data_IF_020652795005
#
_entry.id   IF_020652795005
#
_cell.length_a   1.000
_cell.length_b   1.000
_cell.length_c   1.000
_cell.angle_alpha   90.00
_cell.angle_beta   90.00
_cell.angle_gamma   90.00
#
_symmetry.space_group_name_H-M   'P 1'
#
loop_
_entity.id
_entity.type
_entity.pdbx_description
1 polymer ?
#
# COMPACT_ATOMS: atom_id res chain seq x y z
N UNK A 1 42.00 7.05 31.14
CA UNK A 1 41.46 6.09 29.58
C UNK A 1 40.27 6.67 29.58
N UNK A 2 39.25 7.53 29.28
CA UNK A 2 38.44 7.56 29.10
C UNK A 2 37.57 7.23 27.67
N UNK A 3 36.45 6.47 28.31
CA UNK A 3 35.82 5.93 26.65
C UNK A 3 34.80 6.60 26.92
N UNK A 4 35.16 7.48 25.45
CA UNK A 4 34.15 8.25 24.78
C UNK A 4 33.24 7.68 24.46
N UNK A 5 31.87 8.32 24.96
CA UNK A 5 30.02 7.89 24.85
C UNK A 5 30.15 8.23 22.90
N UNK A 6 30.66 7.22 21.82
CA UNK A 6 30.13 7.09 20.57
C UNK A 6 28.98 7.16 20.61
N UNK A 7 27.62 8.17 20.79
CA UNK A 7 26.40 8.14 20.86
C UNK A 7 26.26 9.06 19.37
N UNK A 8 26.83 8.51 18.25
CA UNK A 8 26.39 9.27 17.01
C UNK A 8 24.87 9.26 17.04
N UNK A 9 24.16 10.50 17.21
CA UNK A 9 22.83 10.55 17.35
C UNK A 9 22.83 11.18 15.52
N UNK A 10 22.12 9.63 15.42
CA UNK A 10 21.57 9.23 13.91
C UNK A 10 20.59 10.65 13.65
N UNK A 11 20.93 11.24 12.24
CA UNK A 11 20.73 12.29 11.64
C UNK A 11 19.76 12.33 11.20
N UNK A 12 18.31 11.98 11.49
CA UNK A 12 16.77 11.61 10.56
C UNK A 12 15.95 12.72 10.57
N UNK A 13 15.37 12.70 9.50
CA UNK A 13 14.47 13.85 9.24
C UNK A 13 13.40 13.69 8.87
N UNK A 14 12.22 14.83 8.45
CA UNK A 14 11.41 14.43 6.95
C UNK A 14 10.78 16.17 6.53
N UNK A 15 10.15 15.62 5.84
CA UNK A 15 9.28 16.73 4.66
C UNK A 15 8.78 16.12 3.74
N UNK A 16 7.51 17.34 3.41
CA UNK A 16 6.78 16.62 2.65
C UNK A 16 7.12 17.45 1.30
N UNK A 17 7.04 16.81 0.02
CA UNK A 17 7.30 16.79 -1.12
C UNK A 17 5.10 16.93 -1.75
N UNK A 18 5.28 18.45 -2.23
CA UNK A 18 4.17 18.09 -2.85
C UNK A 18 4.12 18.38 -4.61
N UNK A 19 3.34 17.62 -5.38
CA UNK A 19 3.57 17.30 -6.96
C UNK A 19 2.31 17.65 -7.82
N UNK A 20 2.32 18.82 -8.58
CA UNK A 20 1.17 19.14 -9.18
C UNK A 20 1.59 19.07 -10.67
N UNK A 21 0.69 18.81 -11.66
CA UNK A 21 0.75 19.43 -12.53
C UNK A 21 -0.01 20.48 -13.46
N UNK A 22 1.10 21.47 -13.98
CA UNK A 22 0.23 22.54 -14.00
C UNK A 22 -0.55 22.30 -15.62
N UNK A 23 -0.87 21.00 -15.89
CA UNK A 23 -2.09 20.93 -16.85
C UNK A 23 -3.40 20.46 -16.72
N UNK A 24 -4.12 20.91 -16.86
CA UNK A 24 -5.63 21.26 -16.22
C UNK A 24 -6.36 19.66 -16.71
N UNK A 25 -5.73 18.68 -17.56
CA UNK A 25 -5.68 17.56 -18.15
C UNK A 25 -5.29 16.36 -17.31
N UNK A 26 -4.23 16.82 -16.30
CA UNK A 26 -3.30 16.05 -16.22
C UNK A 26 -3.78 15.90 -14.35
N UNK A 27 -4.54 15.47 -13.72
CA UNK A 27 -4.64 15.20 -12.26
C UNK A 27 -3.88 14.14 -11.63
N UNK A 28 -2.76 14.38 -11.20
CA UNK A 28 -2.18 13.30 -10.31
C UNK A 28 -2.44 12.26 -9.17
N UNK A 29 -3.53 12.87 -8.41
CA UNK A 29 -4.60 12.75 -7.29
C UNK A 29 -5.06 11.49 -7.80
N UNK A 30 -5.69 11.57 -9.50
CA UNK A 30 -6.52 10.52 -9.76
C UNK A 30 -5.71 9.22 -10.44
N UNK A 31 -4.99 9.89 -11.32
CA UNK A 31 -3.65 8.68 -11.64
C UNK A 31 -3.07 8.02 -10.85
N UNK A 32 -2.91 8.59 -9.30
CA UNK A 32 -2.69 7.57 -7.93
C UNK A 32 -3.87 6.58 -7.83
N UNK A 33 -4.70 7.18 -8.16
CA UNK A 33 -6.35 6.66 -7.72
C UNK A 33 -6.61 5.50 -8.36
N UNK A 34 -6.08 5.08 -9.97
CA UNK A 34 -6.26 4.11 -10.93
C UNK A 34 -5.29 3.14 -10.58
N UNK A 35 -5.88 2.00 -10.19
CA UNK A 35 -5.02 0.57 -9.96
C UNK A 35 -3.97 0.47 -10.75
N UNK A 36 -4.05 0.75 -12.04
CA UNK A 36 -2.93 -0.15 -13.40
C UNK A 36 -1.93 1.33 -13.22
N UNK A 37 -2.08 2.86 -13.27
CA UNK A 37 -1.54 3.68 -13.33
C UNK A 37 -1.02 4.05 -12.02
N UNK A 38 -1.34 3.39 -11.19
CA UNK A 38 -0.36 3.78 -9.94
C UNK A 38 0.70 3.15 -9.19
N UNK A 39 0.28 2.05 -10.01
CA UNK A 39 1.89 1.40 -9.87
C UNK A 39 3.18 1.85 -10.93
N UNK A 40 2.63 2.53 -11.50
CA UNK A 40 3.56 3.42 -12.67
C UNK A 40 4.22 4.59 -12.01
N UNK A 41 2.85 5.13 -11.80
CA UNK A 41 3.29 6.72 -10.38
C UNK A 41 3.93 6.67 -9.66
N UNK A 42 3.55 5.29 -8.84
CA UNK A 42 4.74 5.03 -7.58
C UNK A 42 5.91 4.46 -8.18
N UNK A 43 6.32 4.01 -9.38
CA UNK A 43 7.34 3.58 -9.97
C UNK A 43 8.06 5.08 -10.88
N UNK A 44 7.81 5.66 -10.90
CA UNK A 44 8.56 7.06 -11.66
C UNK A 44 8.69 7.94 -10.16
N UNK A 45 7.88 7.72 -9.10
CA UNK A 45 8.32 8.76 -7.92
C UNK A 45 9.35 7.72 -7.24
N UNK A 46 9.55 6.54 -7.42
CA UNK A 46 10.94 6.16 -6.49
C UNK A 46 11.86 6.24 -7.05
N UNK A 47 12.28 6.32 -8.69
CA UNK A 47 13.04 6.55 -9.37
C UNK A 47 13.60 7.60 -9.68
N UNK A 48 12.46 8.13 -10.01
CA UNK A 48 13.34 10.02 -9.82
C UNK A 48 13.87 10.45 -8.15
N UNK A 49 13.26 10.27 -7.01
CA UNK A 49 13.78 10.08 -5.64
C UNK A 49 15.12 9.63 -5.73
N UNK A 50 15.31 8.08 -6.28
CA UNK A 50 16.40 7.67 -5.96
C UNK A 50 17.73 7.97 -7.18
N UNK A 51 17.16 8.88 -8.10
CA UNK A 51 18.48 9.67 -9.10
C UNK A 51 18.87 10.90 -8.13
N UNK A 52 18.09 11.42 -7.27
CA UNK A 52 18.44 12.66 -6.78
C UNK A 52 18.60 12.36 -5.17
N UNK A 53 18.26 11.80 -5.09
CA UNK A 53 18.57 11.57 -3.14
C UNK A 53 19.23 10.63 -2.63
N UNK A 54 19.70 9.74 -3.92
CA UNK A 54 20.31 8.25 -3.23
C UNK A 54 19.69 7.02 -2.77
N UNK A 55 20.24 6.27 -2.57
CA UNK A 55 19.77 4.86 -1.96
C UNK A 55 18.35 5.22 -1.37
N UNK A 56 17.32 3.86 -1.22
CA UNK A 56 16.19 3.74 -0.55
C UNK A 56 16.70 3.76 0.65
N UNK A 57 17.71 3.49 1.45
CA UNK A 57 17.92 3.55 2.74
C UNK A 57 18.57 4.73 3.25
N UNK A 58 18.50 5.83 2.49
CA UNK A 58 19.12 7.00 3.03
C UNK A 58 18.06 8.06 2.64
N UNK A 59 17.41 8.01 1.99
CA UNK A 59 15.61 8.57 1.39
C UNK A 59 14.76 7.89 1.02
N UNK A 60 14.22 7.84 2.05
CA UNK A 60 12.36 6.97 2.04
C UNK A 60 11.61 7.65 1.95
N UNK A 61 10.46 7.25 0.82
CA UNK A 61 9.10 7.63 1.35
C UNK A 61 8.52 6.83 1.91
N UNK A 62 7.61 7.46 3.07
CA UNK A 62 6.59 6.67 4.05
C UNK A 62 5.37 6.99 3.51
N UNK A 63 5.16 8.12 3.00
CA UNK A 63 3.15 7.48 2.72
C UNK A 63 3.05 8.96 1.22
N UNK A 64 2.29 8.40 0.71
CA UNK A 64 1.99 9.29 -0.82
C UNK A 64 0.22 9.49 -0.25
N UNK A 65 -0.27 11.18 0.03
CA UNK A 65 -1.16 11.38 -0.13
C UNK A 65 -1.80 11.86 -0.65
N UNK A 66 -3.11 11.75 -1.30
CA UNK A 66 -3.95 12.31 -2.13
C UNK A 66 -4.37 13.21 -1.82
N UNK A 67 -3.96 14.54 -2.71
CA UNK A 67 -4.44 15.54 -1.84
C UNK A 67 -5.63 16.61 -3.37
N UNK A 68 -6.17 16.44 -3.69
CA UNK A 68 -6.77 16.68 -5.14
C UNK A 68 -6.17 18.54 -5.51
N UNK A 69 -5.66 18.95 -6.20
CA UNK A 69 -5.43 18.15 -7.28
C UNK A 69 -3.84 17.30 -7.27
N UNK A 70 -2.93 18.08 -6.19
CA UNK A 70 -1.85 17.41 -5.72
C UNK A 70 -1.95 16.21 -5.33
N UNK A 71 -0.13 15.68 -5.17
CA UNK A 71 0.25 14.53 -4.92
C UNK A 71 0.96 15.14 -3.73
N UNK A 72 1.03 14.41 -2.68
CA UNK A 72 1.96 14.81 -1.07
C UNK A 72 3.13 13.76 -1.03
N UNK A 73 3.90 13.62 -1.13
CA UNK A 73 5.06 12.85 -1.19
C UNK A 73 5.44 12.90 0.63
N UNK A 74 5.21 12.56 1.43
CA UNK A 74 6.00 12.34 2.51
C UNK A 74 7.51 11.16 2.98
N UNK A 75 8.39 11.87 3.07
CA UNK A 75 9.70 11.93 2.71
C UNK A 75 10.32 11.71 4.32
N UNK A 76 11.13 10.68 4.32
CA UNK A 76 12.39 10.26 5.35
C UNK A 76 13.42 10.47 4.94
N UNK A 77 14.57 11.21 5.62
CA UNK A 77 16.11 11.27 5.31
C UNK A 77 17.10 10.93 6.11
N UNK A 78 17.77 9.97 5.86
CA UNK A 78 18.70 9.29 6.98
C UNK A 78 19.85 9.88 6.58
N UNK A 79 20.68 10.66 7.56
CA UNK A 79 22.16 11.58 6.89
C UNK A 79 22.11 12.69 6.67
N UNK A 80 22.67 13.57 6.84
CA UNK A 80 22.66 14.88 6.68
C UNK A 80 23.37 15.49 5.36
N UNK A 81 24.30 14.45 4.84
CA UNK A 81 24.94 14.61 3.81
C UNK A 81 24.05 14.32 2.20
N UNK A 82 23.21 13.12 2.43
CA UNK A 82 22.12 12.60 2.23
C UNK A 82 21.21 13.84 1.22
N UNK A 83 20.83 14.30 2.56
CA UNK A 83 19.52 14.88 2.72
C UNK A 83 20.05 16.58 1.86
N UNK A 84 21.60 16.85 1.91
CA UNK A 84 21.96 18.27 1.27
C UNK A 84 22.12 18.04 -0.14
N UNK A 85 22.35 16.63 -0.26
CA UNK A 85 22.60 16.17 -2.09
C UNK A 85 20.80 16.42 -2.43
N UNK A 86 20.48 15.96 -2.11
CA UNK A 86 18.77 15.87 -2.28
C UNK A 86 18.08 17.45 -2.42
N UNK A 87 18.24 18.22 -1.84
CA UNK A 87 18.25 20.07 -1.83
C UNK A 87 18.69 20.92 -2.87
N UNK A 88 20.32 20.32 -3.48
CA UNK A 88 20.93 20.49 -4.47
C UNK A 88 20.05 20.22 -6.04
N UNK A 89 20.11 18.76 -5.83
CA UNK A 89 19.17 18.40 -7.00
C UNK A 89 17.37 18.98 -7.04
N UNK A 90 16.98 19.22 -5.86
CA UNK A 90 15.63 19.46 -6.07
C UNK A 90 15.66 21.42 -6.54
N UNK A 91 16.31 21.93 -5.68
CA UNK A 91 16.93 23.27 -6.40
C UNK A 91 17.35 23.76 -7.84
N UNK A 92 18.11 22.77 -8.33
CA UNK A 92 19.23 23.07 -9.70
C UNK A 92 17.70 22.20 -10.88
N UNK A 93 16.23 21.90 -10.34
CA UNK A 93 15.79 21.04 -10.76
C UNK A 93 15.77 19.79 -11.26
N UNK A 94 16.82 18.98 -10.91
CA UNK A 94 17.31 17.82 -11.28
C UNK A 94 16.27 16.64 -11.19
N UNK A 95 15.24 16.82 -9.98
CA UNK A 95 14.45 16.45 -9.24
C UNK A 95 13.26 16.37 -10.29
N UNK A 96 13.04 17.97 -10.47
CA UNK A 96 11.68 18.02 -11.20
C UNK A 96 11.76 17.40 -12.71
N UNK A 97 12.94 17.52 -13.31
CA UNK A 97 12.92 16.75 -15.20
C UNK A 97 12.85 15.09 -14.74
N UNK A 98 13.36 14.75 -13.68
CA UNK A 98 13.23 12.99 -13.69
C UNK A 98 11.84 12.83 -13.64
N UNK A 99 11.50 13.72 -12.54
CA UNK A 99 9.69 13.38 -12.25
C UNK A 99 9.08 13.20 -13.35
N UNK A 100 9.42 14.47 -13.93
CA UNK A 100 8.66 15.23 -15.35
C UNK A 100 8.85 13.43 -16.57
N UNK A 101 10.05 13.30 -16.55
CA UNK A 101 10.61 12.31 -17.32
C UNK A 101 9.46 10.52 -17.11
N UNK A 102 9.41 10.59 -16.11
CA UNK A 102 9.20 8.92 -15.52
C UNK A 102 7.73 9.40 -15.22
N UNK A 103 7.05 10.43 -14.67
CA UNK A 103 5.56 10.59 -15.03
C UNK A 103 4.65 10.72 -16.19
N UNK A 104 5.64 11.75 -17.45
CA UNK A 104 5.10 11.12 -18.79
C UNK A 104 5.35 9.87 -19.17
N UNK A 105 6.03 8.99 -19.42
CA UNK A 105 5.68 7.64 -19.46
C UNK A 105 4.69 6.91 -18.73
N UNK A 106 4.93 7.24 -17.22
CA UNK A 106 3.76 6.46 -16.41
C UNK A 106 2.30 6.46 -17.32
N UNK A 107 2.11 8.22 -17.59
CA UNK A 107 0.75 8.38 -17.81
C UNK A 107 0.69 8.41 -19.50
N UNK A 108 1.43 7.93 -20.01
CA UNK A 108 1.49 7.73 -21.25
C UNK A 108 1.44 9.74 -22.28
N UNK A 109 1.36 10.53 -21.47
CA UNK A 109 1.47 11.66 -21.66
C UNK A 109 2.70 12.72 -22.23
N UNK A 110 2.69 13.75 -23.23
CA UNK A 110 4.07 14.10 -23.52
C UNK A 110 4.00 15.32 -24.05
N UNK A 111 4.34 16.54 -23.55
CA UNK A 111 4.78 16.71 -22.36
C UNK A 111 4.05 16.89 -21.05
N UNK A 112 4.60 16.57 -19.99
CA UNK A 112 3.86 16.82 -18.46
C UNK A 112 4.74 18.14 -17.86
N UNK A 113 4.72 19.02 -17.61
CA UNK A 113 4.52 19.96 -17.16
C UNK A 113 4.33 19.86 -15.31
N UNK A 114 5.23 20.16 -14.67
CA UNK A 114 5.54 20.17 -13.25
C UNK A 114 5.68 21.02 -12.18
N UNK A 115 4.59 21.17 -11.10
CA UNK A 115 5.07 22.15 -10.22
C UNK A 115 5.37 21.60 -8.67
N UNK A 116 6.34 21.65 -7.95
CA UNK A 116 6.92 21.08 -7.22
C UNK A 116 6.69 22.13 -5.71
N UNK A 117 6.91 21.64 -4.76
CA UNK A 117 6.90 22.12 -3.62
C UNK A 117 7.49 21.34 -2.38
N UNK A 118 8.26 22.01 -1.66
CA UNK A 118 8.65 21.31 -0.46
C UNK A 118 8.37 21.69 0.57
N UNK A 119 8.44 21.32 1.90
CA UNK A 119 7.58 21.67 2.94
C UNK A 119 8.23 20.84 4.42
N UNK A 120 8.93 21.71 4.99
CA UNK A 120 9.40 20.58 7.04
C UNK A 120 8.29 21.56 7.84
N UNK A 121 7.28 20.97 8.51
CA UNK A 121 6.23 20.95 9.03
C UNK A 121 5.64 22.25 8.59
N UNK A 122 5.60 23.22 9.42
CA UNK A 122 4.74 24.95 8.91
C UNK A 122 5.57 25.61 8.06
N UNK A 123 7.00 25.59 7.42
CA UNK A 123 8.04 26.11 7.26
C UNK A 123 8.13 25.89 4.87
N UNK A 124 7.90 26.44 4.32
CA UNK A 124 8.21 25.93 2.77
C UNK A 124 9.94 26.29 2.45
N UNK A 125 10.40 25.22 2.60
CA UNK A 125 11.60 25.44 2.17
C UNK A 125 12.04 25.90 0.42
N UNK A 126 11.14 26.07 -0.64
CA UNK A 126 11.16 26.72 -1.35
C UNK A 126 12.18 28.39 -1.57
N UNK A 127 11.22 28.89 -0.49
CA UNK A 127 11.86 30.74 0.14
C UNK A 127 13.23 30.58 0.56
N UNK A 128 13.70 29.39 1.23
CA UNK A 128 14.80 29.10 1.68
C UNK A 128 16.07 28.54 1.14
N UNK A 129 15.65 27.82 0.03
CA UNK A 129 16.70 26.75 -0.98
C UNK A 129 17.99 27.53 -0.97
N UNK A 130 18.14 28.91 -1.13
CA UNK A 130 19.61 29.11 -1.08
C UNK A 130 20.48 29.38 0.25
N UNK A 131 19.59 28.57 1.63
CA UNK A 131 20.38 28.57 2.75
C UNK A 131 20.13 27.18 3.19
N UNK A 132 21.33 25.96 2.79
CA UNK A 132 20.85 24.71 3.02
C UNK A 132 20.96 24.65 4.10
N UNK A 133 21.73 25.02 5.16
CA UNK A 133 21.83 24.91 6.65
C UNK A 133 20.54 24.97 7.20
N UNK A 134 19.58 26.19 6.95
CA UNK A 134 18.42 26.60 7.69
C UNK A 134 17.70 25.36 6.75
N UNK A 135 17.37 24.77 5.67
CA UNK A 135 16.43 23.81 5.15
C UNK A 135 17.14 22.67 5.80
N UNK A 136 18.08 21.88 5.88
CA UNK A 136 18.50 20.94 7.02
C UNK A 136 17.77 21.00 8.65
N UNK A 137 18.03 21.71 8.83
CA UNK A 137 17.49 22.29 10.15
C UNK A 137 16.14 22.90 10.61
N UNK A 138 15.38 22.52 9.90
CA UNK A 138 13.97 22.78 9.06
C UNK A 138 13.80 21.59 9.34
N UNK A 139 14.01 20.18 8.44
CA UNK A 139 13.97 18.95 8.36
C UNK A 139 14.24 18.31 9.39
N UNK A 140 15.13 18.54 10.07
CA UNK A 140 15.80 17.46 11.45
C UNK A 140 14.94 18.26 12.02
N UNK A 141 14.55 19.19 12.22
CA UNK A 141 13.50 19.46 13.29
C UNK A 141 11.81 18.74 13.49
N UNK A 142 11.68 18.07 11.86
CA UNK A 142 10.55 17.30 12.14
C UNK A 142 10.93 15.71 12.09
N UNK A 143 10.81 15.26 13.28
CA UNK A 143 11.10 14.22 13.34
C UNK A 143 9.80 12.96 12.60
N UNK A 144 10.18 11.92 12.17
CA UNK A 144 9.08 11.36 11.22
C UNK A 144 8.42 10.63 12.50
N UNK A 145 7.12 10.76 12.06
CA UNK A 145 5.88 10.24 13.40
C UNK A 145 5.22 8.59 13.10
N UNK A 146 5.95 8.31 11.91
CA UNK A 146 5.16 7.33 11.21
C UNK A 146 6.01 6.33 10.35
N UNK A 147 6.13 4.72 10.69
CA UNK A 147 6.27 3.96 9.68
C UNK A 147 6.13 4.32 8.32
N UNK A 148 7.05 3.45 7.38
CA UNK A 148 6.60 3.38 5.74
C UNK A 148 5.02 2.85 5.74
N UNK A 149 4.21 3.37 5.30
CA UNK A 149 2.73 2.74 4.76
C UNK A 149 2.64 1.21 3.90
N UNK A 150 1.62 0.59 4.62
CA UNK A 150 1.75 -1.03 4.07
C UNK A 150 1.34 -1.05 2.39
N UNK A 151 1.16 0.25 1.95
CA UNK A 151 0.02 0.52 0.53
C UNK A 151 1.62 0.36 -0.09
N UNK A 152 2.53 1.60 0.46
CA UNK A 152 3.75 1.57 -0.27
C UNK A 152 5.08 0.30 -0.25
N UNK A 153 4.65 -1.07 0.63
CA UNK A 153 5.23 -2.00 0.59
C UNK A 153 4.15 -3.09 -0.33
N UNK A 154 2.80 -2.71 -0.60
CA UNK A 154 2.70 -3.39 -1.77
C UNK A 154 2.72 -3.27 -3.38
N UNK A 155 2.82 -1.95 -3.40
CA UNK A 155 3.54 -1.41 -4.52
C UNK A 155 4.72 -1.91 -5.09
N UNK A 156 5.80 -2.15 -3.78
CA UNK A 156 7.54 -2.72 -3.94
C UNK A 156 7.43 -4.11 -4.34
N UNK A 157 6.42 -4.79 -3.56
CA UNK A 157 6.17 -6.18 -3.63
C UNK A 157 5.38 -6.31 -5.51
N UNK A 158 4.69 -5.66 -5.89
CA UNK A 158 3.81 -5.56 -7.23
C UNK A 158 5.23 -4.86 -8.13
N UNK A 159 6.02 -3.83 -8.10
CA UNK A 159 7.25 -3.87 -8.70
C UNK A 159 8.10 -4.86 -8.92
N UNK A 160 8.24 -5.46 -8.25
CA UNK A 160 8.99 -6.35 -7.88
C UNK A 160 8.82 -7.81 -9.05
N UNK A 161 7.44 -8.39 -8.40
CA UNK A 161 6.74 -9.49 -9.21
C UNK A 161 6.73 -8.92 -10.82
N UNK A 162 6.45 -7.90 -11.37
CA UNK A 162 6.22 -7.07 -12.68
C UNK A 162 7.91 -7.14 -13.26
N UNK A 163 9.22 -6.96 -12.59
CA UNK A 163 10.22 -6.89 -12.92
C UNK A 163 11.00 -8.39 -12.79
N UNK A 164 10.39 -9.13 -12.15
CA UNK A 164 10.98 -10.50 -12.71
C UNK A 164 9.86 -11.35 -13.20
N UNK A 165 9.01 -10.78 -13.77
CA UNK A 165 8.34 -11.52 -15.46
C UNK A 165 8.78 -11.07 -16.61
N UNK A 166 10.05 -10.24 -16.50
CA UNK A 166 10.78 -9.70 -17.58
C UNK A 166 11.92 -10.72 -18.00
N UNK A 167 12.42 -11.22 -17.19
CA UNK A 167 13.94 -12.20 -17.67
C UNK A 167 14.05 -13.41 -18.29
N UNK A 168 13.12 -13.19 -19.39
CA UNK A 168 12.98 -14.74 -20.37
C UNK A 168 12.33 -14.70 -21.69
N UNK A 169 12.72 -13.41 -22.40
CA UNK A 169 12.91 -13.70 -24.17
C UNK A 169 13.81 -12.78 -24.86
N UNK A 170 14.23 -13.43 -25.67
CA UNK A 170 15.69 -13.04 -26.99
C UNK A 170 16.81 -13.34 -26.70
N UNK A 171 17.72 -14.05 -27.08
CA UNK A 171 17.59 -14.75 -28.19
C UNK A 171 18.84 -15.44 -28.37
N UNK A 172 19.23 -17.18 -28.82
CA UNK A 172 19.39 -17.47 -30.64
C UNK A 172 18.83 -18.36 -31.23
N UNK A 173 18.86 -18.43 -32.56
CA UNK A 173 17.98 -19.61 -32.62
C UNK A 173 18.92 -20.81 -34.03
N UNK A 174 18.45 -21.69 -34.04
CA UNK A 174 19.12 -22.80 -35.27
C UNK A 174 18.12 -23.53 -34.82
N UNK A 175 16.85 -23.34 -36.00
CA UNK A 175 16.92 -24.85 -37.42
C UNK A 175 16.80 -26.24 -36.82
N UNK A 176 15.34 -26.97 -37.23
CA UNK A 176 15.49 -27.65 -38.09
C UNK A 176 13.66 -28.71 -37.95
N UNK A 177 13.71 -28.92 -38.96
CA UNK A 177 12.37 -29.67 -39.35
C UNK A 177 11.66 -30.83 -39.31
N UNK A 178 9.97 -31.01 -39.44
CA UNK A 178 10.11 -32.44 -39.93
C UNK A 178 8.41 -32.23 -39.53
N UNK A 179 7.37 -32.96 -40.70
CA UNK A 179 5.95 -32.81 -40.13
C UNK A 179 5.20 -33.78 -39.98
N UNK A 180 3.44 -33.97 -39.38
CA UNK A 180 2.68 -34.77 -39.83
C UNK A 180 1.62 -34.71 -38.42
N UNK A 181 0.11 -34.17 -39.36
CA UNK A 181 -0.89 -34.53 -39.13
C UNK A 181 -1.89 -34.32 -37.57
N UNK A 182 -2.65 -34.06 -37.94
CA UNK A 182 -4.15 -33.85 -37.86
C UNK A 182 -4.83 -35.45 -36.47
N UNK A 183 -5.24 -34.72 -35.04
CA UNK A 183 -6.23 -35.45 -35.18
C UNK A 183 -7.37 -34.41 -33.38
N UNK A 184 -8.06 -33.73 -33.61
CA UNK A 184 -9.40 -33.43 -32.90
C UNK A 184 -10.27 -35.11 -32.96
N UNK A 185 -10.65 -35.75 -32.29
CA UNK A 185 -11.04 -34.76 -30.70
C UNK A 185 -11.03 -35.57 -29.56
N UNK A 186 -11.44 -34.77 -28.02
CA UNK A 186 -12.06 -35.50 -27.33
C UNK A 186 -12.81 -33.77 -26.31
N UNK A 187 -13.64 -34.03 -25.92
CA UNK A 187 -14.40 -33.08 -24.39
C UNK A 187 -13.81 -34.49 -23.50
N UNK A 188 -12.74 -33.64 -22.47
CA UNK A 188 -12.56 -34.36 -21.49
C UNK A 188 -13.07 -33.72 -20.27
N UNK A 189 -13.65 -34.12 -19.31
CA UNK A 189 -14.00 -33.04 -18.35
C UNK A 189 -13.13 -32.42 -17.51
N UNK A 190 -13.83 -31.72 -16.81
CA UNK A 190 -12.97 -30.79 -15.76
C UNK A 190 -12.89 -31.45 -14.35
N UNK A 191 -11.76 -31.34 -13.91
CA UNK A 191 -11.41 -32.15 -12.98
C UNK A 191 -11.88 -31.81 -11.42
N UNK A 192 -12.41 -32.53 -10.88
CA UNK A 192 -13.21 -32.19 -9.91
C UNK A 192 -12.17 -31.65 -8.45
N UNK A 193 -12.71 -30.17 -8.13
CA UNK A 193 -11.53 -29.57 -7.14
C UNK A 193 -11.57 -30.12 -6.12
N UNK A 194 -10.64 -29.99 -5.06
CA UNK A 194 -10.31 -30.93 -4.07
C UNK A 194 -11.06 -30.55 -3.10
N UNK A 195 -11.47 -31.75 -2.19
CA UNK A 195 -12.20 -31.63 -0.74
C UNK A 195 -12.10 -31.08 0.44
N UNK A 196 -11.24 -29.90 0.36
CA UNK A 196 -11.62 -28.94 1.69
C UNK A 196 -11.07 -27.36 1.27
N UNK A 197 -11.68 -27.15 -0.12
CA UNK A 197 -11.73 -25.77 -0.08
C UNK A 197 -13.27 -25.36 0.00
N UNK A 198 -13.95 -25.29 0.24
CA UNK A 198 -15.77 -25.60 0.50
C UNK A 198 -15.98 -25.88 1.95
N UNK A 199 -16.99 -24.66 2.51
CA UNK A 199 -17.69 -24.78 3.84
C UNK A 199 -19.08 -24.42 3.51
N UNK A 200 -19.91 -24.75 4.60
CA UNK A 200 -21.63 -24.62 3.97
C UNK A 200 -21.96 -23.43 4.63
N UNK A 201 -22.53 -22.24 4.28
CA UNK A 201 -23.27 -20.88 4.90
C UNK A 201 -24.46 -21.40 4.22
N UNK A 202 -25.37 -21.44 5.13
CA UNK A 202 -26.79 -21.48 4.95
C UNK A 202 -27.72 -22.40 4.13
N UNK A 203 -27.01 -23.78 4.35
CA UNK A 203 -26.95 -25.22 2.97
C UNK A 203 -25.81 -24.67 1.73
N UNK A 204 -25.50 -23.73 1.51
CA UNK A 204 -25.06 -23.46 0.17
C UNK A 204 -23.26 -23.68 0.33
N UNK A 205 -23.00 -24.52 -0.68
CA UNK A 205 -21.76 -24.98 -0.59
C UNK A 205 -20.47 -23.56 -1.45
N UNK A 206 -19.53 -22.85 0.22
CA UNK A 206 -19.10 -21.51 -0.70
C UNK A 206 -17.31 -21.84 -0.21
N UNK A 207 -16.50 -21.45 -1.38
CA UNK A 207 -15.43 -21.66 -1.63
C UNK A 207 -14.93 -20.76 -0.41
N UNK A 208 -14.07 -21.95 0.60
CA UNK A 208 -13.52 -20.91 1.51
C UNK A 208 -12.01 -20.70 0.68
N UNK A 209 -11.71 -19.56 1.46
CA UNK A 209 -10.03 -19.08 1.13
C UNK A 209 -9.39 -18.15 2.07
N UNK A 210 -8.68 -17.20 2.08
CA UNK A 210 -7.92 -16.50 3.12
C UNK A 210 -9.07 -15.02 2.94
N UNK A 211 -8.64 -14.66 4.04
CA UNK A 211 -9.51 -13.15 3.68
C UNK A 211 -8.59 -12.09 3.38
N UNK A 212 -9.46 -11.64 2.23
CA UNK A 212 -8.65 -10.54 1.12
C UNK A 212 -8.80 -9.08 2.06
N UNK A 213 -8.33 -8.50 1.53
CA UNK A 213 -8.42 -7.03 1.74
C UNK A 213 -9.77 -5.97 1.65
N UNK A 214 -10.40 -6.81 0.36
CA UNK A 214 -11.81 -6.55 0.79
C UNK A 214 -12.70 -6.83 1.61
N UNK A 215 -12.59 -8.18 2.02
CA UNK A 215 -13.32 -8.36 2.97
C UNK A 215 -12.94 -7.82 4.57
N UNK A 216 -12.05 -7.40 4.59
CA UNK A 216 -11.56 -6.35 5.65
C UNK A 216 -12.03 -4.98 5.69
N UNK A 217 -12.30 -3.97 4.85
CA UNK A 217 -12.61 -3.20 4.28
C UNK A 217 -14.57 -3.31 4.62
N UNK A 218 -15.15 -4.81 3.57
CA UNK A 218 -16.69 -4.75 3.60
C UNK A 218 -16.98 -4.78 5.61
N UNK A 219 -16.10 -5.61 6.06
CA UNK A 219 -16.12 -5.88 7.60
C UNK A 219 -15.95 -4.85 8.31
N UNK A 220 -15.46 -4.12 7.85
CA UNK A 220 -15.31 -2.47 8.76
C UNK A 220 -15.64 -1.61 8.69
N UNK A 221 -16.87 -1.58 7.16
CA UNK A 221 -17.94 -0.92 6.95
C UNK A 221 -19.06 -0.80 8.08
N UNK A 222 -19.32 -2.31 8.05
CA UNK A 222 -20.78 -2.70 8.53
C UNK A 222 -20.82 -3.11 9.85
N UNK A 223 -19.41 -3.29 10.49
CA UNK A 223 -19.90 -4.76 11.63
C UNK A 223 -20.00 -3.30 13.09
N UNK A 224 -19.26 -1.94 12.96
CA UNK A 224 -19.65 -0.67 13.91
C UNK A 224 -18.88 -1.41 15.41
N UNK A 225 -20.31 -1.04 15.96
CA UNK A 225 -19.91 -1.47 17.50
C UNK A 225 -19.72 -2.90 17.65
N UNK A 226 -19.86 -3.97 17.20
CA UNK A 226 -20.10 -4.96 17.24
C UNK A 226 -18.49 -5.82 16.68
N UNK A 227 -17.43 -5.29 16.21
CA UNK A 227 -16.33 -5.14 16.26
C UNK A 227 -15.81 -6.24 17.56
N UNK A 228 -16.02 -5.69 18.61
CA UNK A 228 -15.32 -6.38 19.77
C UNK A 228 -15.84 -7.80 20.24
N UNK A 229 -17.45 -7.99 19.93
CA UNK A 229 -17.97 -8.90 19.83
C UNK A 229 -17.66 -10.32 18.85
N UNK A 230 -17.84 -10.03 17.82
CA UNK A 230 -16.81 -10.35 16.72
C UNK A 230 -15.29 -10.95 17.41
N UNK A 231 -14.36 -10.24 17.44
CA UNK A 231 -13.12 -9.81 18.48
C UNK A 231 -13.13 -11.24 19.17
N UNK A 232 -14.27 -10.96 20.09
CA UNK A 232 -14.01 -12.36 21.32
C UNK A 232 -14.43 -13.73 20.65
N UNK A 233 -15.01 -13.70 19.61
CA UNK A 233 -15.26 -15.31 18.76
C UNK A 233 -14.34 -15.64 18.00
N UNK A 234 -13.34 -14.70 17.32
CA UNK A 234 -12.30 -14.98 17.01
C UNK A 234 -11.33 -15.16 17.68
N UNK A 235 -11.04 -14.67 19.04
CA UNK A 235 -10.28 -14.88 20.06
C UNK A 235 -10.16 -16.90 20.23
N UNK A 236 -11.40 -17.58 20.31
CA UNK A 236 -11.49 -18.74 20.91
C UNK A 236 -10.12 -19.48 19.92
N UNK A 237 -9.85 -19.21 18.58
CA UNK A 237 -9.38 -19.70 17.51
C UNK A 237 -7.82 -19.06 17.00
N UNK A 238 -7.70 -17.83 17.43
CA UNK A 238 -6.47 -16.88 17.45
C UNK A 238 -5.88 -16.14 18.61
N UNK A 239 -5.06 -16.70 18.87
CA UNK A 239 -3.69 -16.58 20.09
C UNK A 239 -4.27 -15.45 20.53
N UNK A 240 -3.33 -14.34 19.13
CA UNK A 240 -2.90 -12.94 19.34
C UNK A 240 -4.34 -11.81 19.27
N UNK A 241 -5.29 -12.39 19.41
CA UNK A 241 -6.40 -11.10 19.80
C UNK A 241 -7.19 -11.72 20.88
N UNK A 242 -6.09 -12.50 21.95
CA UNK A 242 -6.42 -12.70 23.11
C UNK A 242 -6.28 -10.92 23.97
N UNK A 243 -7.33 -11.01 24.92
CA UNK A 243 -7.08 -10.01 26.10
C UNK A 243 -5.43 -10.14 27.16
N UNK A 244 -4.85 -8.54 26.21
CA UNK A 244 -5.50 -7.59 26.47
C UNK A 244 -5.51 -6.91 25.13
N UNK A 245 -5.41 -8.06 24.05
CA UNK A 245 -5.27 -7.26 22.94
C UNK A 245 -6.97 -6.36 21.90
N UNK A 246 -7.83 -6.75 22.61
CA UNK A 246 -9.12 -6.31 21.74
C UNK A 246 -8.62 -4.64 22.47
N UNK A 247 -8.72 -4.67 24.09
CA UNK A 247 -8.44 -2.90 24.78
C UNK A 247 -7.44 -2.65 24.23
N UNK A 248 -6.15 -2.94 23.55
CA UNK A 248 -5.38 -2.52 23.23
C UNK A 248 -5.53 -1.69 21.86
N UNK A 249 -6.59 -2.29 20.94
CA UNK A 249 -7.26 -2.05 19.53
C UNK A 249 -7.89 -0.98 19.81
N UNK A 250 -8.64 -1.32 20.93
CA UNK A 250 -9.67 -0.39 20.64
C UNK A 250 -9.22 0.90 21.71
N UNK A 251 -8.18 1.15 22.60
CA UNK A 251 -7.00 2.37 23.34
C UNK A 251 -6.61 3.22 21.85
N UNK A 252 -5.42 1.93 21.15
CA UNK A 252 -5.04 2.63 20.03
C UNK A 252 -5.50 3.41 18.79
N UNK A 253 -6.99 2.98 18.87
CA UNK A 253 -7.55 3.43 17.45
C UNK A 253 -8.71 4.17 18.08
N UNK A 254 -9.21 4.45 18.99
CA UNK A 254 -9.97 5.26 19.51
C UNK A 254 -10.67 6.44 18.64
N UNK A 255 -9.53 6.97 18.36
CA UNK A 255 -9.50 8.70 17.33
C UNK A 255 -9.68 8.55 16.41
N UNK A 256 -9.27 7.26 15.66
CA UNK A 256 -9.65 7.49 13.89
C UNK A 256 -10.75 6.23 13.79
N UNK A 257 -11.64 5.97 14.96
CA UNK A 257 -13.02 5.67 15.19
C UNK A 257 -13.46 4.03 14.73
N UNK A 258 -14.62 3.65 14.91
CA UNK A 258 -15.28 2.55 14.84
C UNK A 258 -14.27 1.67 13.66
N UNK A 259 -14.69 2.47 12.33
CA UNK A 259 -14.25 1.83 11.47
C UNK A 259 -12.76 1.04 11.23
N UNK A 260 -11.77 1.91 11.65
CA UNK A 260 -10.17 1.87 12.09
C UNK A 260 -10.19 0.41 12.87
N UNK A 261 -10.99 0.49 13.94
CA UNK A 261 -11.00 0.16 15.04
C UNK A 261 -11.27 -1.54 14.65
N UNK A 262 -11.90 -1.81 13.49
CA UNK A 262 -12.68 -2.99 13.06
C UNK A 262 -12.01 -3.48 12.13
N UNK A 263 -11.07 -2.29 11.15
CA UNK A 263 -10.25 -3.20 10.34
C UNK A 263 -9.07 -3.14 10.65
N UNK A 264 -8.40 -2.77 11.86
CA UNK A 264 -7.51 -3.33 12.47
C UNK A 264 -7.38 -4.80 13.35
N UNK A 265 -8.86 -5.08 13.73
CA UNK A 265 -9.16 -6.30 14.10
C UNK A 265 -8.48 -7.49 13.34
N UNK A 266 -9.52 -7.31 11.79
CA UNK A 266 -8.95 -8.12 10.90
C UNK A 266 -8.12 -8.37 10.26
N UNK A 267 -7.07 -6.93 10.11
CA UNK A 267 -5.46 -6.84 10.17
C UNK A 267 -4.97 -8.00 10.78
N UNK A 268 -4.94 -7.68 12.11
CA UNK A 268 -4.44 -8.41 13.74
C UNK A 268 -4.48 -10.13 13.17
N UNK A 269 -6.02 -9.73 12.91
CA UNK A 269 -6.19 -11.44 12.91
C UNK A 269 -5.43 -11.98 11.52
N UNK A 270 -5.21 -11.59 10.48
CA UNK A 270 -4.58 -11.73 9.38
C UNK A 270 -3.02 -11.70 9.32
N UNK A 271 -2.16 -11.18 9.88
CA UNK A 271 -0.85 -11.03 10.34
C UNK A 271 -0.67 -12.26 11.14
N UNK A 272 -1.60 -12.39 12.41
CA UNK A 272 -1.39 -13.96 13.38
C UNK A 272 -1.65 -14.98 12.53
N UNK A 273 -2.74 -15.23 11.78
CA UNK A 273 -3.05 -16.40 11.40
C UNK A 273 -2.48 -16.89 9.94
N UNK A 274 -1.75 -15.71 9.09
CA UNK A 274 -1.79 -15.96 7.82
C UNK A 274 -2.56 -16.06 6.74
N UNK A 275 -2.10 -17.58 6.40
CA UNK A 275 -3.16 -18.16 5.24
C UNK A 275 -4.34 -19.13 6.14
N UNK A 276 -4.06 -19.12 7.27
CA UNK A 276 -5.24 -19.37 8.54
C UNK A 276 -5.99 -18.64 8.86
N UNK A 277 -6.36 -17.22 8.51
CA UNK A 277 -7.57 -16.18 8.49
C UNK A 277 -8.32 -16.31 7.34
N UNK A 278 -8.83 -17.49 7.52
CA UNK A 278 -9.80 -17.96 6.34
C UNK A 278 -11.29 -17.04 6.40
N UNK A 279 -11.55 -16.79 5.37
CA UNK A 279 -13.18 -16.32 5.34
C UNK A 279 -14.44 -17.44 6.04
N UNK A 280 -14.22 -18.55 6.22
CA UNK A 280 -15.21 -19.46 6.85
C UNK A 280 -14.78 -19.25 8.30
N UNK A 281 -14.13 -18.91 8.97
CA UNK A 281 -13.79 -18.74 10.17
C UNK A 281 -14.45 -16.67 10.75
N UNK A 282 -14.56 -15.89 9.73
CA UNK A 282 -15.28 -15.16 10.04
C UNK A 282 -16.57 -15.22 9.67
N UNK A 283 -16.81 -15.82 8.65
CA UNK A 283 -18.32 -16.20 8.62
C UNK A 283 -19.12 -16.93 9.67
N UNK A 284 -18.50 -17.43 10.19
CA UNK A 284 -18.88 -18.34 11.42
C UNK A 284 -18.79 -17.22 12.64
N UNK A 285 -17.64 -16.41 12.84
CA UNK A 285 -17.85 -15.32 14.12
C UNK A 285 -18.88 -14.43 13.70
N UNK A 286 -18.86 -14.39 12.61
CA UNK A 286 -20.31 -13.62 12.59
C UNK A 286 -21.54 -14.15 12.40
N UNK A 287 -22.11 -14.79 11.99
CA UNK A 287 -23.30 -16.18 12.59
C UNK A 287 -23.46 -15.82 13.62
N UNK A 288 -22.49 -16.08 14.45
CA UNK A 288 -22.52 -16.31 15.92
C UNK A 288 -22.73 -14.90 16.94
N UNK A 289 -23.04 -13.55 16.38
CA UNK A 289 -22.86 -12.43 16.54
C UNK A 289 -24.42 -11.68 15.72
N UNK A 290 -25.51 -12.80 15.37
CA UNK A 290 -26.38 -12.17 14.16
C UNK A 290 -26.03 -11.23 13.39
N UNK A 291 -24.89 -11.54 12.74
CA UNK A 291 -24.47 -10.48 11.79
C UNK A 291 -24.65 -11.17 9.86
N UNK A 292 -25.46 -11.92 9.94
CA UNK A 292 -25.67 -12.75 9.01
C UNK A 292 -25.45 -12.18 7.54
N UNK A 293 -26.05 -10.73 7.35
CA UNK A 293 -26.19 -10.00 6.56
C UNK A 293 -24.96 -9.87 5.76
N UNK A 294 -24.28 -9.15 6.41
CA UNK A 294 -22.59 -9.19 6.81
C UNK A 294 -21.92 -10.18 6.29
N UNK A 295 -22.37 -11.78 6.65
CA UNK A 295 -22.08 -12.63 6.06
C UNK A 295 -22.27 -12.84 4.72
N UNK A 296 -23.42 -12.46 4.29
CA UNK A 296 -23.95 -12.55 3.01
C UNK A 296 -23.35 -11.64 1.84
N UNK A 297 -23.05 -10.64 2.62
CA UNK A 297 -22.18 -9.47 1.34
C UNK A 297 -21.01 -10.00 1.20
N UNK A 298 -20.16 -10.21 2.38
CA UNK A 298 -18.68 -11.31 2.35
C UNK A 298 -18.85 -12.34 1.32
N UNK A 299 -19.84 -12.97 0.85
CA UNK A 299 -20.21 -13.96 0.25
C UNK A 299 -20.11 -14.18 -1.30
N UNK A 300 -20.55 -12.45 -1.11
CA UNK A 300 -21.33 -11.97 -2.64
C UNK A 300 -22.55 -12.68 -2.65
N UNK A 301 -23.31 -13.37 -1.79
CA UNK A 301 -24.63 -13.34 -2.20
C UNK A 301 -25.43 -12.82 -1.92
N UNK A 302 -25.41 -11.39 -1.72
CA UNK A 302 -26.41 -10.56 -1.33
C UNK A 302 -26.58 -10.20 -2.95
N UNK A 303 -27.58 -10.51 -3.67
CA UNK A 303 -28.38 -9.98 -4.90
C UNK A 303 -28.52 -8.55 -5.09
N UNK A 304 -28.38 -7.51 -5.82
CA UNK A 304 -28.66 -6.10 -6.25
C UNK A 304 -30.16 -5.71 -5.68
N UNK A 305 -30.64 -6.72 -5.65
CA UNK A 305 -32.09 -6.44 -4.84
C UNK A 305 -32.74 -7.16 -4.12
N UNK A 306 -32.72 -6.03 -2.83
CA UNK A 306 -32.85 -6.15 -1.76
C UNK A 306 -32.66 -5.29 -0.75
N UNK A 307 -33.68 -4.61 -0.49
CA UNK A 307 -34.24 -3.28 0.64
C UNK A 307 -33.00 -3.54 1.72
N UNK A 308 -32.92 -1.72 1.85
CA UNK A 308 -32.27 -1.47 3.08
C UNK A 308 -33.47 -1.91 4.37
N UNK A 309 -32.17 -2.25 5.36
CA UNK A 309 -32.44 -2.30 6.66
C UNK A 309 -31.26 -1.58 7.57
#
# INVERSE_FOLDING_TARGET
MAAGQNGHEEWVGSAYLFVESSLDNVVLSDAYAHPQQKVAVYRALRTALAESGGSPEVLQMLKIHRSDPQLIVQLRFCGREPCGRFLRAYREGALRAALQRGLAAALAQHPVQLELELRAGAERLDAVLTDEERCLSCILAQKPDRLRDEELAELEDALRNLTCGSGGQDGDAEVAQGPSQSRVPSLSEKPPPPSGQTFLFQGQPVVNRPLSLQDQQTFARSVGLKWRKVGRSLQRGCRALRDPALDSLAYEYERDGLYEQAFQLLRRFVQAEGRRATLQRLVEALEENELTSLAEDLLGLTGPDGSLA
#
